data_IF_332142652104
#
_entry.id   IF_332142652104
#
_cell.length_a   1.000
_cell.length_b   1.000
_cell.length_c   1.000
_cell.angle_alpha   90.00
_cell.angle_beta   90.00
_cell.angle_gamma   90.00
#
_symmetry.space_group_name_H-M   'P 1'
#
loop_
_entity.id
_entity.type
_entity.pdbx_description
1 polymer ?
#
# COMPACT_ATOMS: atom_id res chain seq x y z
N UNK A 1 -2.09 -2.87 -17.77
CA UNK A 1 -3.31 -2.46 -17.13
C UNK A 1 -3.34 -1.54 -16.41
N UNK A 2 -4.05 -0.40 -15.85
CA UNK A 2 -3.77 0.60 -14.65
C UNK A 2 -4.18 -0.59 -13.54
N UNK A 3 -3.03 -0.58 -12.09
CA UNK A 3 -3.13 -0.94 -11.25
C UNK A 3 -4.45 -1.28 -10.61
N UNK A 4 -5.56 -0.14 -10.56
CA UNK A 4 -6.79 -0.35 -9.67
C UNK A 4 -7.82 -1.84 -10.86
N UNK A 5 -7.47 -2.09 -11.80
CA UNK A 5 -8.42 -3.07 -12.54
C UNK A 5 -8.69 -3.90 -11.77
N UNK A 6 -9.64 -4.53 -11.66
CA UNK A 6 -10.17 -5.45 -10.46
C UNK A 6 -9.96 -5.50 -8.78
N UNK A 7 -9.77 -4.05 -8.71
CA UNK A 7 -9.54 -3.50 -7.34
C UNK A 7 -10.85 -3.37 -6.76
N UNK A 8 -11.48 -4.03 -5.86
CA UNK A 8 -12.91 -3.48 -5.15
C UNK A 8 -12.94 -2.35 -4.77
N UNK A 9 -13.98 -1.78 -5.05
CA UNK A 9 -14.51 0.12 -4.46
C UNK A 9 -14.33 -0.10 -2.95
N UNK A 10 -14.19 1.12 -2.36
CA UNK A 10 -14.06 0.94 -1.13
C UNK A 10 -14.79 2.65 -1.17
N UNK A 11 -15.58 2.46 0.16
CA UNK A 11 -16.54 3.49 0.53
C UNK A 11 -16.15 3.82 2.08
N UNK A 12 -16.38 5.55 2.71
CA UNK A 12 -16.76 5.75 3.97
C UNK A 12 -17.77 6.79 4.14
N UNK A 13 -18.42 6.90 5.35
CA UNK A 13 -18.80 8.41 5.02
C UNK A 13 -18.48 9.24 6.40
N UNK A 14 -18.49 10.46 6.09
CA UNK A 14 -18.66 11.98 6.04
C UNK A 14 -19.28 12.58 6.93
N UNK A 15 -19.22 13.28 7.83
CA UNK A 15 -20.75 14.16 8.33
C UNK A 15 -20.19 15.59 7.57
N UNK A 16 -21.11 15.94 6.61
CA UNK A 16 -21.13 17.45 5.66
C UNK A 16 -22.18 17.74 6.13
N UNK A 17 -22.43 19.49 6.48
CA UNK A 17 -23.37 20.01 6.45
C UNK A 17 -24.54 19.62 7.26
N UNK A 18 -24.05 18.61 8.18
CA UNK A 18 -25.22 18.21 9.38
C UNK A 18 -25.98 16.62 8.42
N UNK A 19 -25.64 16.34 7.55
CA UNK A 19 -25.94 15.31 6.90
C UNK A 19 -24.92 14.04 6.80
N UNK A 20 -25.24 12.97 6.39
CA UNK A 20 -24.02 11.88 6.47
C UNK A 20 -24.02 11.75 5.02
N UNK A 21 -22.64 11.76 3.84
CA UNK A 21 -22.44 11.62 2.75
C UNK A 21 -21.18 10.72 2.69
N UNK A 22 -21.42 10.31 1.60
CA UNK A 22 -20.83 9.11 1.12
C UNK A 22 -19.68 9.31 0.66
N UNK A 23 -18.30 8.96 0.39
CA UNK A 23 -17.35 8.88 -0.31
C UNK A 23 -16.79 7.92 -1.08
N UNK A 24 -16.75 7.57 -2.09
CA UNK A 24 -16.27 6.17 -3.22
C UNK A 24 -15.05 6.37 -3.67
N UNK A 25 -14.38 5.77 -3.63
CA UNK A 25 -13.44 5.23 -4.12
C UNK A 25 -13.16 3.76 -5.21
N UNK A 26 -13.36 4.02 -6.74
CA UNK A 26 -13.24 3.34 -7.46
C UNK A 26 -12.86 3.64 -8.67
N UNK A 27 -12.48 2.02 -9.19
CA UNK A 27 -11.44 2.67 -10.49
C UNK A 27 -10.00 3.57 -10.98
N UNK A 28 -9.57 3.79 -9.71
CA UNK A 28 -8.39 4.81 -9.48
C UNK A 28 -9.14 6.26 -9.15
N UNK A 29 -10.12 6.54 -8.91
CA UNK A 29 -10.77 8.26 -8.30
C UNK A 29 -11.03 7.51 -7.32
N UNK A 30 -11.31 9.19 -6.76
CA UNK A 30 -11.92 9.58 -5.66
C UNK A 30 -13.80 10.23 -6.12
N UNK A 31 -15.06 10.17 -6.19
CA UNK A 31 -15.99 10.37 -6.45
C UNK A 31 -16.81 10.66 -5.02
N UNK A 32 -17.64 12.23 -5.05
CA UNK A 32 -18.29 12.44 -4.05
C UNK A 32 -20.11 12.24 -4.93
N UNK A 33 -20.29 11.00 -4.84
CA UNK A 33 -21.86 11.13 -4.99
C UNK A 33 -22.71 12.06 -4.58
N UNK A 34 -22.47 12.83 -3.07
CA UNK A 34 -23.86 13.74 -2.98
C UNK A 34 -23.10 15.00 -3.67
N UNK A 35 -21.83 15.19 -3.77
CA UNK A 35 -21.18 16.98 -4.58
C UNK A 35 -21.19 16.38 -6.56
N UNK A 36 -21.86 15.94 -7.08
CA UNK A 36 -22.20 15.61 -8.41
C UNK A 36 -21.28 16.66 -9.18
N UNK A 37 -21.36 17.75 -9.09
CA UNK A 37 -20.46 18.79 -9.89
C UNK A 37 -19.64 19.73 -8.88
N UNK A 38 -18.53 18.74 -8.90
CA UNK A 38 -17.15 19.15 -7.87
C UNK A 38 -16.67 20.87 -8.25
N UNK A 39 -16.64 21.00 -9.55
CA UNK A 39 -16.45 22.40 -10.20
C UNK A 39 -17.09 23.28 -9.86
N UNK A 40 -18.37 23.26 -9.58
CA UNK A 40 -19.37 24.22 -9.24
C UNK A 40 -18.97 24.28 -7.25
N UNK A 41 -19.03 23.65 -6.94
CA UNK A 41 -18.53 23.66 -5.38
C UNK A 41 -17.22 24.55 -5.31
N UNK A 42 -16.21 23.99 -6.34
CA UNK A 42 -15.03 24.97 -5.82
C UNK A 42 -15.19 26.23 -5.77
N UNK A 43 -16.32 26.28 -7.20
CA UNK A 43 -16.76 28.02 -7.16
C UNK A 43 -17.01 28.53 -6.34
N UNK A 44 -18.28 27.88 -5.47
CA UNK A 44 -18.87 28.27 -4.39
C UNK A 44 -18.08 28.88 -3.42
N UNK A 45 -16.92 27.70 -2.82
CA UNK A 45 -16.04 28.10 -2.04
C UNK A 45 -14.83 29.23 -2.69
N UNK A 46 -14.63 29.21 -3.94
CA UNK A 46 -13.68 30.55 -4.00
C UNK A 46 -14.79 31.80 -4.11
N UNK A 47 -15.61 31.84 -3.91
CA UNK A 47 -16.75 33.08 -4.08
C UNK A 47 -17.08 33.68 -2.44
N UNK A 48 -16.71 32.89 -1.40
CA UNK A 48 -16.93 33.02 -0.05
C UNK A 48 -17.70 31.54 0.58
N UNK A 49 -18.26 30.96 -0.15
CA UNK A 49 -18.94 30.02 0.17
C UNK A 49 -18.14 28.92 1.70
N UNK A 50 -19.22 28.41 2.61
CA UNK A 50 -18.41 26.89 3.51
C UNK A 50 -18.24 26.40 2.23
N UNK A 51 -16.68 25.76 3.40
CA UNK A 51 -15.93 24.53 2.16
C UNK A 51 -16.81 23.47 2.96
N UNK A 52 -17.75 22.01 1.57
CA UNK A 52 -18.13 20.97 2.25
C UNK A 52 -17.23 20.19 2.85
N UNK A 53 -17.14 19.09 3.72
CA UNK A 53 -16.00 18.21 4.67
C UNK A 53 -15.89 17.05 3.15
N UNK A 54 -16.66 17.07 2.12
CA UNK A 54 -16.72 15.66 1.29
C UNK A 54 -15.48 16.38 0.59
N UNK A 55 -15.15 17.95 0.50
CA UNK A 55 -14.20 18.47 -0.80
C UNK A 55 -12.79 18.74 0.26
N UNK A 56 -12.82 18.77 1.51
CA UNK A 56 -11.76 18.76 2.46
C UNK A 56 -11.17 17.25 2.26
N UNK A 57 -12.19 16.19 2.26
CA UNK A 57 -11.07 14.65 1.96
C UNK A 57 -10.66 14.56 0.18
N UNK A 58 -11.59 14.99 -0.56
CA UNK A 58 -10.92 15.26 -1.86
C UNK A 58 -9.39 16.10 -2.16
N UNK A 59 -9.26 17.26 -1.56
CA UNK A 59 -8.11 17.95 -1.15
C UNK A 59 -7.05 17.07 -0.39
N UNK A 60 -7.03 16.56 0.61
CA UNK A 60 -6.80 15.56 1.28
C UNK A 60 -5.95 14.35 0.38
N UNK A 61 -7.03 13.66 -0.31
CA UNK A 61 -6.69 12.61 -1.24
C UNK A 61 -5.68 13.66 -2.53
N UNK A 62 -6.01 14.46 -3.08
CA UNK A 62 -5.04 15.21 -3.91
C UNK A 62 -3.64 15.08 -3.46
N UNK A 63 -3.59 15.65 -2.28
CA UNK A 63 -2.50 15.98 -1.70
C UNK A 63 -1.42 15.03 -1.35
N UNK A 64 -2.04 13.65 -0.82
CA UNK A 64 -1.38 12.11 -0.45
C UNK A 64 -0.89 11.79 -1.65
N UNK A 65 -1.81 12.08 -2.92
CA UNK A 65 -1.14 11.10 -4.08
C UNK A 65 -0.07 12.01 -4.74
N UNK A 66 0.15 13.49 -4.43
CA UNK A 66 0.83 14.32 -4.90
C UNK A 66 2.18 14.16 -4.18
N UNK A 67 2.25 14.39 -2.16
CA UNK A 67 3.72 14.09 -2.19
C UNK A 67 3.51 12.76 -1.21
N UNK A 68 2.96 11.87 -1.16
CA UNK A 68 3.01 10.56 -0.85
C UNK A 68 3.65 10.16 1.01
N UNK A 69 3.79 11.49 1.36
CA UNK A 69 4.49 11.30 2.72
C UNK A 69 3.81 10.54 4.04
N UNK A 70 2.62 10.13 3.45
CA UNK A 70 1.89 9.56 4.60
C UNK A 70 2.55 7.82 4.82
N UNK A 71 2.88 7.67 3.40
CA UNK A 71 3.51 6.40 3.69
C UNK A 71 4.92 5.85 4.38
N UNK A 72 5.22 6.92 5.16
CA UNK A 72 5.96 6.75 6.58
C UNK A 72 5.49 6.15 7.84
N UNK A 73 3.68 6.64 8.00
CA UNK A 73 3.17 6.16 9.06
C UNK A 73 2.14 5.05 7.96
N UNK A 74 2.02 4.85 7.47
CA UNK A 74 1.23 3.66 6.10
C UNK A 74 1.97 2.67 6.54
N UNK A 75 3.31 2.61 5.88
CA UNK A 75 4.33 1.25 6.20
C UNK A 75 4.05 0.16 7.32
N UNK A 76 4.51 0.77 8.57
CA UNK A 76 4.34 -0.25 9.70
C UNK A 76 3.18 -0.93 9.71
N UNK A 77 2.06 -0.53 9.58
CA UNK A 77 0.57 -0.81 10.01
C UNK A 77 0.20 -1.68 8.65
N UNK A 78 -0.06 -2.71 8.84
CA UNK A 78 -1.11 -3.54 7.02
C UNK A 78 -2.43 -3.22 7.76
N UNK A 79 -3.37 -2.70 8.92
CA UNK A 79 -4.43 -2.88 8.90
C UNK A 79 -4.41 -1.64 10.11
N UNK A 80 -5.96 -1.11 9.72
CA UNK A 80 -6.14 0.08 10.61
C UNK A 80 -5.89 -0.69 12.00
N UNK A 81 -5.29 0.82 12.80
CA UNK A 81 -4.81 0.49 14.32
C UNK A 81 -5.72 1.81 15.06
N UNK A 82 -6.76 1.51 15.55
CA UNK A 82 -7.32 2.61 16.25
C UNK A 82 -6.28 3.28 17.45
N UNK A 83 -5.57 2.59 17.99
CA UNK A 83 -4.85 3.39 19.23
C UNK A 83 -3.64 4.38 18.69
N UNK A 84 -3.54 3.39 17.81
CA UNK A 84 -2.43 4.53 16.80
C UNK A 84 -3.26 5.71 16.18
N UNK A 85 -4.20 5.69 15.71
CA UNK A 85 -5.19 6.67 15.16
C UNK A 85 -5.63 7.76 15.94
N UNK A 86 -6.02 6.75 17.26
CA UNK A 86 -6.25 8.08 18.07
C UNK A 86 -4.75 8.74 18.73
N UNK A 87 -3.82 7.93 19.06
CA UNK A 87 -2.42 8.99 19.58
C UNK A 87 -1.68 9.77 18.02
N UNK A 88 -1.87 8.95 17.07
CA UNK A 88 -1.78 10.35 15.69
C UNK A 88 -2.72 11.65 15.69
N UNK A 89 -3.78 11.76 15.97
CA UNK A 89 -4.55 12.81 16.27
C UNK A 89 -4.28 13.91 17.15
N UNK A 90 -3.77 13.19 18.27
CA UNK A 90 -3.64 14.19 19.97
C UNK A 90 -1.83 14.29 19.39
N UNK A 91 -0.92 13.47 18.41
CA UNK A 91 0.40 14.36 17.98
C UNK A 91 -0.02 15.71 17.32
N UNK A 92 -0.93 15.16 15.85
CA UNK A 92 -1.08 16.33 15.19
C UNK A 92 -1.95 17.70 15.89
N UNK A 93 -2.29 17.53 16.91
CA UNK A 93 -2.89 18.60 17.65
C UNK A 93 -1.28 19.50 18.39
N UNK A 94 -0.86 18.45 18.96
CA UNK A 94 0.59 19.61 19.14
C UNK A 94 1.25 19.51 18.13
N UNK A 95 0.99 19.08 17.69
CA UNK A 95 2.21 19.63 16.23
C UNK A 95 1.73 20.88 15.85
N UNK A 96 0.26 20.96 15.80
CA UNK A 96 -0.30 22.79 15.39
C UNK A 96 0.27 23.84 16.63
N UNK A 97 -0.48 23.60 17.81
CA UNK A 97 -0.25 24.07 19.08
C UNK A 97 1.04 24.41 19.41
N UNK A 98 1.47 23.68 19.91
CA UNK A 98 2.63 23.64 20.16
C UNK A 98 4.23 23.54 19.24
N UNK A 99 4.15 23.41 17.68
CA UNK A 99 5.21 22.99 17.03
C UNK A 99 5.91 21.37 17.06
N UNK A 100 5.55 20.55 18.30
CA UNK A 100 6.19 19.77 18.23
C UNK A 100 5.78 18.39 17.25
N UNK A 101 6.89 17.97 16.98
CA UNK A 101 6.72 16.55 15.44
C UNK A 101 7.18 15.63 16.30
N UNK A 102 6.08 14.88 16.38
CA UNK A 102 6.46 13.19 17.25
C UNK A 102 5.88 12.24 15.71
N UNK A 103 5.92 12.55 14.91
CA UNK A 103 5.58 11.58 13.71
C UNK A 103 5.95 12.26 12.38
N UNK A 104 5.74 11.75 11.33
CA UNK A 104 6.21 12.22 9.51
C UNK A 104 7.86 12.63 10.08
N UNK A 105 9.00 12.16 10.76
CA UNK A 105 9.94 12.78 10.78
C UNK A 105 10.77 13.31 9.37
N UNK A 106 10.43 13.19 8.08
CA UNK A 106 11.10 13.09 6.60
C UNK A 106 10.64 13.96 6.45
N UNK A 107 9.23 14.49 7.11
CA UNK A 107 8.73 15.50 6.30
C UNK A 107 9.20 17.11 6.80
N UNK A 108 9.24 18.35 6.28
CA UNK A 108 8.89 19.32 6.89
C UNK A 108 8.12 19.75 7.20
N UNK A 109 7.40 20.16 8.16
CA UNK A 109 6.32 20.61 9.60
C UNK A 109 5.09 20.84 8.72
N UNK A 110 4.97 21.90 7.64
CA UNK A 110 3.88 22.04 6.59
C UNK A 110 3.12 21.11 6.44
N UNK A 111 4.75 20.09 5.57
CA UNK A 111 3.87 18.85 4.85
C UNK A 111 3.68 17.91 5.82
N UNK A 112 4.12 17.76 7.41
CA UNK A 112 4.08 16.90 8.13
C UNK A 112 2.39 17.18 8.92
N UNK A 113 2.10 18.56 9.07
CA UNK A 113 0.88 18.42 9.62
C UNK A 113 -0.38 18.41 8.53
N UNK A 114 -0.54 18.55 7.21
CA UNK A 114 -1.20 17.66 6.35
C UNK A 114 -1.37 16.71 5.92
N UNK A 115 0.07 15.47 6.01
CA UNK A 115 0.20 14.29 6.16
C UNK A 115 -0.80 13.66 7.31
N UNK A 116 0.12 14.40 8.14
CA UNK A 116 -1.19 13.80 9.86
C UNK A 116 -2.59 14.12 9.61
N UNK A 117 -3.44 15.13 8.64
CA UNK A 117 -4.44 15.09 8.35
C UNK A 117 -5.20 14.20 7.25
N UNK A 118 -4.17 13.52 6.41
CA UNK A 118 -4.37 12.88 5.58
C UNK A 118 -4.33 11.49 6.20
N UNK A 119 -3.64 11.05 7.32
CA UNK A 119 -3.50 9.50 7.76
C UNK A 119 -4.53 9.35 9.01
N UNK A 120 -4.86 10.34 9.42
CA UNK A 120 -6.22 10.63 10.65
C UNK A 120 -7.48 10.92 10.09
N UNK A 121 -7.71 11.14 8.94
CA UNK A 121 -8.56 11.75 8.05
C UNK A 121 -9.47 10.33 7.13
N UNK A 122 -8.39 9.86 6.59
CA UNK A 122 -8.40 9.12 5.29
C UNK A 122 -8.89 7.81 6.08
N UNK A 123 -9.87 6.62 5.93
CA UNK A 123 -9.82 5.53 6.28
C UNK A 123 -8.44 4.38 5.40
N UNK A 124 -8.06 3.19 6.29
CA UNK A 124 -6.64 2.88 6.20
C UNK A 124 -6.94 2.05 4.07
N UNK A 125 -8.14 1.57 4.26
CA UNK A 125 -8.13 1.28 2.75
C UNK A 125 -8.15 1.95 1.97
N UNK A 126 -8.31 3.64 2.04
CA UNK A 126 -7.98 4.50 0.91
C UNK A 126 -6.44 5.02 1.06
N UNK A 127 -6.21 4.69 2.27
CA UNK A 127 -4.70 4.86 2.39
C UNK A 127 -3.81 3.86 1.60
N UNK A 128 -4.30 2.54 1.44
CA UNK A 128 -3.94 1.59 0.82
C UNK A 128 -3.66 1.70 -0.90
N UNK A 129 -5.40 2.23 -1.27
CA UNK A 129 -5.25 2.60 -2.57
C UNK A 129 -4.30 4.28 -3.26
N UNK A 130 -4.51 4.92 -1.77
CA UNK A 130 -3.55 6.15 -2.59
C UNK A 130 -1.94 5.69 -2.54
N UNK A 131 -1.74 4.74 -1.58
CA UNK A 131 0.11 4.28 -1.44
C UNK A 131 -0.05 3.33 -3.02
N UNK A 132 -0.93 2.59 -3.53
CA UNK A 132 -0.81 1.94 -4.68
C UNK A 132 -0.61 3.19 -5.84
N UNK A 133 -1.18 4.15 -6.12
CA UNK A 133 -1.39 4.85 -6.88
C UNK A 133 0.04 6.06 -6.52
N UNK A 134 0.65 6.02 -6.12
CA UNK A 134 1.83 6.91 -5.59
C UNK A 134 3.04 5.81 -6.46
N UNK A 135 2.62 4.38 -6.08
CA UNK A 135 3.62 3.73 -6.71
C UNK A 135 3.76 3.30 -8.12
N UNK A 136 2.51 3.69 -8.26
CA UNK A 136 2.38 3.55 -9.56
C UNK A 136 2.64 4.44 -10.55
N UNK A 137 2.19 5.58 -10.08
CA UNK A 137 3.07 6.72 -10.66
C UNK A 137 4.78 7.23 -10.93
N UNK A 138 4.99 6.69 -9.44
CA UNK A 138 6.41 6.18 -9.50
C UNK A 138 7.14 5.63 -10.73
N UNK A 139 6.07 4.16 -10.95
CA UNK A 139 6.99 3.48 -11.75
C UNK A 139 6.54 3.68 -13.07
N UNK A 140 5.68 4.98 -13.42
CA UNK A 140 5.31 5.41 -14.74
C UNK A 140 6.43 6.14 -15.22
N UNK A 141 6.91 7.16 -14.24
CA UNK A 141 7.98 8.10 -13.91
C UNK A 141 9.15 8.09 -14.17
N UNK A 142 9.61 6.61 -13.35
CA UNK A 142 11.28 6.26 -13.45
C UNK A 142 11.71 6.25 -12.12
N UNK A 143 10.59 6.38 -11.22
CA UNK A 143 11.19 5.90 -9.90
C UNK A 143 12.05 7.53 -8.92
N UNK A 144 11.81 8.27 -9.29
CA UNK A 144 12.16 9.76 -8.78
C UNK A 144 11.76 9.89 -7.44
N UNK A 145 11.71 8.93 -6.63
CA UNK A 145 11.38 9.44 -5.12
C UNK A 145 12.96 10.10 -4.31
N UNK A 146 12.14 10.92 -3.18
CA UNK A 146 13.13 11.40 -1.83
C UNK A 146 13.98 10.15 -1.67
N UNK A 147 15.30 10.15 -0.95
CA UNK A 147 16.13 8.77 -0.54
C UNK A 147 14.93 8.45 0.86
N UNK A 148 14.64 8.87 1.57
CA UNK A 148 13.59 9.30 2.88
C UNK A 148 12.12 8.74 2.31
N UNK A 149 11.41 8.62 1.39
CA UNK A 149 10.17 7.70 0.59
C UNK A 149 10.78 6.31 0.08
N UNK A 150 12.08 6.58 -0.71
CA UNK A 150 12.75 5.51 -1.44
C UNK A 150 12.97 4.55 0.26
N UNK A 151 13.48 4.62 1.27
CA UNK A 151 13.62 3.91 2.59
C UNK A 151 12.16 3.07 2.81
N UNK A 152 10.84 4.13 3.15
CA UNK A 152 9.60 3.72 3.44
C UNK A 152 8.91 2.69 2.59
N UNK A 153 9.12 3.15 1.40
CA UNK A 153 9.05 2.04 0.02
C UNK A 153 9.23 0.73 0.31
N UNK A 154 10.46 0.80 0.44
CA UNK A 154 11.30 -0.52 0.65
C UNK A 154 10.86 -1.39 1.70
N UNK A 155 11.01 -0.40 3.10
CA UNK A 155 10.41 -0.98 4.11
C UNK A 155 9.12 -1.66 4.06
N UNK A 156 8.08 -0.81 3.44
CA UNK A 156 6.66 -1.31 3.23
C UNK A 156 6.88 -3.00 2.37
N UNK A 157 7.61 -2.76 1.36
CA UNK A 157 7.65 -3.76 0.43
C UNK A 157 8.54 -4.94 1.15
N UNK A 158 9.17 -4.91 1.78
CA UNK A 158 9.76 -6.09 2.76
C UNK A 158 8.52 -6.81 3.77
N UNK A 159 8.17 -5.75 4.35
CA UNK A 159 6.71 -6.00 5.21
C UNK A 159 6.01 -6.99 4.62
N UNK A 160 5.10 -6.21 3.79
CA UNK A 160 4.06 -6.57 3.11
C UNK A 160 4.24 -8.16 2.53
N UNK A 161 5.67 -8.31 1.76
CA UNK A 161 6.15 -9.73 1.10
C UNK A 161 6.87 -10.36 2.31
N UNK A 162 7.01 -10.32 3.39
CA UNK A 162 7.35 -11.06 4.81
C UNK A 162 5.93 -11.76 4.93
N UNK A 163 4.94 -10.97 4.95
CA UNK A 163 3.39 -11.65 5.82
C UNK A 163 2.82 -12.41 4.73
N UNK A 164 2.99 -12.08 3.28
CA UNK A 164 2.20 -12.88 2.17
C UNK A 164 3.05 -13.88 1.83
N UNK A 165 4.24 -14.45 2.11
CA UNK A 165 5.21 -15.32 1.62
C UNK A 165 4.67 -16.17 3.25
N UNK A 166 4.64 -15.55 4.41
CA UNK A 166 4.83 -16.78 5.47
C UNK A 166 2.50 -17.02 5.69
N UNK A 167 2.01 -16.02 4.46
CA UNK A 167 0.58 -16.75 4.46
C UNK A 167 0.64 -17.75 3.71
N UNK A 168 1.31 -17.76 2.57
CA UNK A 168 1.82 -18.56 1.11
C UNK A 168 2.80 -20.48 1.36
N UNK A 169 3.35 -20.13 2.92
CA UNK A 169 3.63 -21.09 3.20
C UNK A 169 3.21 -21.89 4.60
N UNK A 170 2.17 -21.60 4.90
CA UNK A 170 1.13 -21.45 6.26
C UNK A 170 0.15 -22.53 4.79
N UNK A 171 -0.16 -22.29 4.00
CA UNK A 171 -1.34 -22.49 3.20
C UNK A 171 -0.80 -24.11 2.31
N UNK A 172 0.67 -24.12 2.21
CA UNK A 172 1.31 -25.17 1.86
C UNK A 172 0.73 -27.16 1.98
N UNK A 173 0.90 -27.81 1.15
CA UNK A 173 0.68 -28.84 1.40
C UNK A 173 2.02 -30.12 1.11
N UNK A 174 3.05 -30.65 1.98
CA UNK A 174 2.99 -30.36 3.32
C UNK A 174 2.91 -29.08 4.14
N UNK A 175 2.16 -28.59 5.16
CA UNK A 175 2.08 -27.50 5.72
C UNK A 175 3.66 -27.37 6.27
N UNK A 176 4.29 -26.46 5.99
CA UNK A 176 5.56 -25.84 6.94
C UNK A 176 5.69 -25.56 8.04
N UNK A 177 5.95 -26.17 9.34
CA UNK A 177 5.81 -26.13 10.60
C UNK A 177 6.24 -24.04 10.61
N UNK A 178 5.67 -23.21 11.99
CA UNK A 178 6.16 -22.24 11.97
C UNK A 178 6.52 -21.15 11.07
N UNK A 179 6.27 -20.89 9.99
CA UNK A 179 6.74 -20.01 9.02
C UNK A 179 6.72 -18.89 9.37
N UNK A 180 6.52 -17.74 10.10
CA UNK A 180 6.59 -16.98 10.64
C UNK A 180 8.31 -16.80 11.46
N UNK A 181 9.24 -18.19 11.78
CA UNK A 181 10.19 -18.58 12.42
C UNK A 181 10.74 -18.59 11.37
N UNK A 182 10.92 -18.72 10.44
CA UNK A 182 11.84 -18.83 9.08
C UNK A 182 12.76 -17.74 8.30
N UNK A 183 13.76 -17.21 9.01
CA UNK A 183 14.87 -16.26 8.04
C UNK A 183 14.30 -16.00 6.54
N UNK A 184 14.05 -15.00 6.51
CA UNK A 184 13.25 -14.16 5.43
C UNK A 184 13.94 -12.76 5.34
N UNK A 185 14.79 -12.92 4.11
CA UNK A 185 15.98 -11.96 3.52
C UNK A 185 15.03 -11.02 2.46
N UNK A 186 14.56 -9.82 2.05
CA UNK A 186 13.88 -9.15 0.92
C UNK A 186 14.73 -8.36 0.69
N UNK A 187 15.35 -8.45 -0.76
CA UNK A 187 16.38 -7.09 -1.08
C UNK A 187 15.04 -6.39 -1.83
N UNK A 188 14.97 -5.06 -1.97
CA UNK A 188 14.53 -4.17 -2.98
C UNK A 188 14.80 -3.46 -4.14
N UNK A 189 15.03 -3.84 -5.66
CA UNK A 189 15.65 -3.55 -6.32
C UNK A 189 15.31 -3.01 -7.22
N UNK A 190 15.17 -1.31 -8.03
CA UNK A 190 14.80 -0.83 -9.11
C UNK A 190 15.29 -1.89 -10.67
N UNK A 191 16.41 -3.06 -10.79
CA UNK A 191 16.47 -3.31 -12.01
C UNK A 191 14.96 -3.93 -12.30
N UNK A 192 14.55 -4.67 -11.44
CA UNK A 192 12.82 -5.26 -12.23
C UNK A 192 12.67 -6.70 -12.03
N UNK A 193 13.87 -7.17 -12.01
CA UNK A 193 13.97 -8.86 -12.17
C UNK A 193 13.70 -9.58 -11.00
N UNK A 194 12.75 -10.10 -10.63
CA UNK A 194 11.81 -10.94 -9.26
C UNK A 194 12.87 -12.21 -9.15
N UNK A 195 13.15 -12.36 -8.21
CA UNK A 195 13.98 -13.57 -7.99
C UNK A 195 13.60 -14.10 -6.45
N UNK A 196 13.76 -15.00 -6.35
CA UNK A 196 13.91 -16.06 -4.97
C UNK A 196 15.01 -17.64 -5.17
N UNK A 197 15.69 -17.28 -4.25
CA UNK A 197 17.00 -18.52 -3.67
C UNK A 197 16.46 -19.17 -2.15
N UNK A 198 16.96 -20.03 -1.54
CA UNK A 198 16.99 -20.19 -0.44
C UNK A 198 16.47 -22.16 -0.04
N UNK A 199 16.40 -22.20 0.83
CA UNK A 199 15.54 -23.85 0.83
C UNK A 199 14.76 -23.97 2.34
N UNK A 200 13.75 -24.67 2.51
CA UNK A 200 13.29 -25.15 3.24
C UNK A 200 13.39 -26.88 3.90
N UNK A 201 14.43 -26.88 5.26
CA UNK A 201 15.38 -27.98 5.75
C UNK A 201 15.12 -27.93 7.24
N UNK A 202 14.06 -27.60 8.35
CA UNK A 202 13.66 -28.20 9.15
C UNK A 202 14.75 -26.72 9.73
N UNK A 203 15.82 -26.69 10.84
CA UNK A 203 16.73 -26.01 10.97
C UNK A 203 17.46 -24.60 10.30
N UNK A 204 17.77 -25.14 9.07
CA UNK A 204 18.34 -24.63 8.03
C UNK A 204 17.50 -24.15 6.78
N UNK A 205 16.59 -23.54 7.27
CA UNK A 205 15.25 -23.25 6.31
C UNK A 205 15.83 -21.53 6.32
N UNK A 206 15.76 -21.19 5.00
CA UNK A 206 15.59 -19.72 5.06
C UNK A 206 15.14 -19.67 3.68
N UNK A 207 14.48 -18.03 3.70
CA UNK A 207 14.56 -17.43 2.30
C UNK A 207 14.52 -16.20 1.73
N UNK A 208 15.45 -16.19 0.67
CA UNK A 208 15.96 -14.78 0.02
C UNK A 208 14.94 -14.25 -1.60
N UNK A 209 14.30 -13.70 -1.27
CA UNK A 209 13.73 -12.59 -2.54
C UNK A 209 14.12 -11.49 -2.86
N UNK A 210 14.10 -11.34 -3.84
CA UNK A 210 14.40 -10.03 -4.82
C UNK A 210 13.25 -9.12 -5.93
N UNK A 211 12.58 -8.55 -4.92
CA UNK A 211 11.02 -7.62 -5.24
C UNK A 211 11.74 -6.25 -5.97
N UNK A 212 10.85 -5.90 -6.94
CA UNK A 212 11.14 -4.54 -7.21
C UNK A 212 9.72 -3.35 -6.73
N UNK A 213 9.78 -2.27 -5.86
CA UNK A 213 9.03 -1.82 -5.29
C UNK A 213 7.40 -1.63 -5.65
N UNK A 214 7.31 -1.52 -7.50
CA UNK A 214 6.28 -1.75 -8.14
C UNK A 214 5.44 -2.92 -7.79
N UNK A 215 6.10 -3.97 -6.89
CA UNK A 215 5.11 -5.14 -6.53
C UNK A 215 3.86 -4.52 -5.17
N UNK A 216 4.42 -3.29 -4.82
CA UNK A 216 3.08 -3.14 -3.77
C UNK A 216 2.07 -2.37 -4.72
N UNK A 217 2.45 -1.98 -5.95
CA UNK A 217 0.74 -1.62 -6.74
C UNK A 217 0.18 -2.58 -7.51
N UNK A 218 0.80 -3.57 -8.12
CA UNK A 218 0.85 -4.43 -9.46
C UNK A 218 0.70 -5.85 -8.48
N UNK A 219 0.57 -6.02 -7.48
CA UNK A 219 0.79 -7.57 -6.92
C UNK A 219 -0.17 -7.29 -5.30
N UNK A 220 0.52 -6.64 -4.51
CA UNK A 220 -0.58 -6.28 -3.21
C UNK A 220 -1.51 -6.15 -3.19
N UNK A 221 -1.44 -4.25 -3.88
CA UNK A 221 -2.91 -3.68 -3.79
C UNK A 221 -3.98 -4.34 -4.72
N UNK A 222 -3.46 -5.43 -5.66
CA UNK A 222 -4.44 -5.79 -6.31
C UNK A 222 -5.18 -7.17 -5.55
N UNK A 223 -4.62 -8.01 -4.07
CA UNK A 223 -4.94 -8.58 -3.07
C UNK A 223 -4.53 -10.11 -4.03
N UNK A 224 -3.75 -9.92 -4.86
CA UNK A 224 -2.96 -11.22 -5.62
C UNK A 224 -1.41 -11.86 -5.12
N UNK A 225 -0.97 -11.11 -4.05
CA UNK A 225 -0.10 -11.63 -2.88
C UNK A 225 -0.03 -12.86 -2.72
N UNK A 226 -0.86 -13.63 -2.67
CA UNK A 226 -0.76 -14.70 -2.34
C UNK A 226 -1.99 -15.40 -3.25
N UNK A 227 -1.90 -16.26 -4.07
CA UNK A 227 -2.85 -16.78 -5.05
C UNK A 227 -2.36 -18.19 -5.37
N UNK A 228 -3.65 -19.03 -5.29
CA UNK A 228 -3.94 -20.78 -4.93
C UNK A 228 -3.10 -21.03 -3.89
N UNK A 229 -2.68 -20.46 -2.94
CA UNK A 229 -1.81 -20.97 -2.03
C UNK A 229 -0.50 -20.46 -2.43
N UNK A 230 0.05 -19.61 -3.20
CA UNK A 230 1.58 -19.47 -3.45
C UNK A 230 1.85 -18.04 -3.79
N UNK A 231 3.23 -17.83 -2.87
CA UNK A 231 3.57 -16.36 -2.95
C UNK A 231 4.11 -15.89 -4.42
N UNK A 232 3.39 -14.94 -4.69
CA UNK A 232 3.30 -14.11 -6.19
C UNK A 232 4.70 -12.91 -5.89
N UNK A 233 5.46 -13.21 -6.74
CA UNK A 233 6.83 -12.43 -6.96
C UNK A 233 6.38 -11.39 -7.76
N UNK A 234 5.85 -11.22 -8.49
CA UNK A 234 5.57 -10.21 -9.82
C UNK A 234 4.43 -10.64 -10.58
N UNK A 235 3.37 -9.48 -11.12
CA UNK A 235 2.41 -9.61 -12.51
C UNK A 235 2.90 -8.90 -13.38
N UNK A 236 2.93 -9.80 -14.62
CA UNK A 236 3.29 -9.41 -15.73
C UNK A 236 2.18 -9.68 -16.95
N UNK A 237 1.73 -8.22 -17.78
CA UNK A 237 0.56 -9.07 -18.68
C UNK A 237 1.50 -8.61 -20.13
N UNK A 238 0.57 -9.55 -20.79
CA UNK A 238 0.81 -9.49 -21.94
C UNK A 238 -0.68 -9.85 -23.41
N UNK A 239 -0.67 -8.83 -24.13
CA UNK A 239 -1.96 -8.84 -24.81
C UNK A 239 -3.32 -9.46 -24.15
N UNK A 240 -3.46 -8.55 -22.80
CA UNK A 240 -4.49 -9.09 -22.24
C UNK A 240 -4.44 -10.06 -21.13
N UNK A 241 -3.68 -10.82 -21.31
CA UNK A 241 -3.42 -11.96 -20.21
C UNK A 241 -2.52 -11.47 -19.15
N UNK A 242 -3.37 -11.78 -17.72
CA UNK A 242 -2.79 -11.63 -16.92
C UNK A 242 -1.49 -12.43 -16.46
N UNK A 243 -0.73 -12.90 -16.04
CA UNK A 243 0.63 -13.60 -15.98
C UNK A 243 0.92 -13.47 -14.35
N UNK A 244 1.07 -14.40 -13.33
CA UNK A 244 1.72 -14.11 -12.47
C UNK A 244 2.97 -15.12 -11.95
N UNK A 245 3.93 -14.79 -11.19
CA UNK A 245 5.50 -15.30 -11.63
C UNK A 245 4.84 -15.74 -9.98
N UNK A 246 4.84 -16.98 -9.48
CA UNK A 246 4.85 -17.55 -8.37
C UNK A 246 6.26 -18.35 -7.46
N UNK A 247 6.03 -18.13 -6.76
CA UNK A 247 7.08 -19.23 -5.95
C UNK A 247 6.50 -20.51 -5.84
N UNK A 248 7.57 -21.71 -6.59
CA UNK A 248 6.90 -22.95 -6.40
C UNK A 248 7.81 -23.94 -5.38
N UNK A 249 7.58 -24.80 -4.85
CA UNK A 249 8.25 -25.06 -3.79
C UNK A 249 8.40 -26.94 -3.77
N UNK A 250 9.52 -27.36 -4.89
CA UNK A 250 10.07 -28.71 -5.68
C UNK A 250 10.72 -29.22 -4.06
N UNK A 251 10.49 -30.52 -3.77
CA UNK A 251 11.07 -31.31 -3.23
C UNK A 251 12.23 -31.92 -4.11
N UNK A 252 13.69 -31.57 -3.44
CA UNK A 252 14.97 -32.23 -3.51
C UNK A 252 15.58 -33.02 -2.56
N UNK A 253 15.40 -34.34 -2.43
CA UNK A 253 15.81 -34.93 -1.52
C UNK A 253 14.89 -35.01 -0.04
N UNK A 254 15.25 -33.94 0.97
CA UNK A 254 14.68 -33.94 2.45
C UNK A 254 14.94 -32.65 2.68
N UNK A 255 14.94 -31.59 1.60
CA UNK A 255 14.57 -30.19 1.16
C UNK A 255 13.43 -30.16 0.62
N UNK A 256 12.91 -28.63 0.62
CA UNK A 256 12.36 -27.96 -0.51
C UNK A 256 13.01 -26.71 -1.14
N UNK A 257 13.07 -26.32 -2.39
CA UNK A 257 13.81 -25.44 -3.03
C UNK A 257 12.82 -25.05 -3.63
N UNK A 258 12.74 -23.60 -3.75
CA UNK A 258 12.02 -22.85 -4.41
C UNK A 258 12.26 -22.19 -5.38
N UNK A 259 11.59 -22.42 -6.66
CA UNK A 259 11.49 -22.23 -8.11
C UNK A 259 10.45 -20.71 -8.06
N UNK A 260 10.76 -20.17 -9.23
CA UNK A 260 9.85 -19.38 -9.79
C UNK A 260 9.08 -20.01 -11.50
N UNK A 261 7.23 -19.87 -10.88
CA UNK A 261 6.13 -20.37 -12.01
C UNK A 261 5.44 -19.81 -12.19
N UNK A 262 5.25 -19.44 -13.86
CA UNK A 262 4.07 -18.87 -13.97
C UNK A 262 2.75 -19.30 -14.14
N UNK A 263 1.89 -18.49 -13.84
CA UNK A 263 0.24 -19.07 -13.71
C UNK A 263 -0.35 -17.63 -14.22
N UNK A 264 -1.67 -18.03 -14.86
CA UNK A 264 -2.63 -17.08 -15.63
C UNK A 264 -3.24 -17.01 -14.51
N UNK A 265 -4.03 -15.63 -14.49
CA UNK A 265 -5.11 -15.17 -13.87
C UNK A 265 -6.33 -15.27 -14.51
#
# INVERSE_FOLDING_TARGET
MPWHQGVSDTLFEVECEGHRHTVVWSAGEVFLPDHPNIGAEKVLVALGGSKPRCLDVLDLWDFALSDGGFIEEWAPWHKADHQRRWWLKTALERLRSEGVQDFLYDLPRDKAVKMGEVVTTLPHDFLDRAMAAVVDAGNQRGWDFSPSMNRHLTDATKLRARRSLVQALANQRPSVPNPALIPFNCTVDLSGTPAVSGRLSGRESHVEISLHPRWLSHVWARGVSVHADRFTVDLTEHKGISTLHQVEWSKEGHELKPSLTQRQL
#
